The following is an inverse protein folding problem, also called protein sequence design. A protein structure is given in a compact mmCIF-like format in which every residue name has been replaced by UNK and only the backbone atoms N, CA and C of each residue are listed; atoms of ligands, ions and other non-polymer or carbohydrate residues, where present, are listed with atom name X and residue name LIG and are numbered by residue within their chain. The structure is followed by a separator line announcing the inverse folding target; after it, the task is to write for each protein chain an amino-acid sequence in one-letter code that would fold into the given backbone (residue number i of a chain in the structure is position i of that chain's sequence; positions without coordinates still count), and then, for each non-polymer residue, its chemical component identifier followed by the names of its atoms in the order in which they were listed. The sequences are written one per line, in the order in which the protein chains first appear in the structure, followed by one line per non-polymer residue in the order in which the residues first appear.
data_IF_623044242632
#
_entry.id   IF_623044242632
#
_cell.length_a   1.000
_cell.length_b   1.000
_cell.length_c   1.000
_cell.angle_alpha   90.00
_cell.angle_beta   90.00
_cell.angle_gamma   90.00
#
_symmetry.space_group_name_H-M   'P 1'
#
loop_
_entity.id
_entity.type
_entity.pdbx_description
1 polymer ?
#
# COMPACT_ATOMS: atom_id res chain seq x y z
N UNK A 1 -31.37 3.92 24.76
CA UNK A 1 -30.72 3.59 23.65
C UNK A 1 -29.39 4.03 23.33
N UNK A 2 -28.39 3.14 23.88
CA UNK A 2 -27.16 3.47 22.99
C UNK A 2 -27.15 2.71 21.45
N UNK A 3 -26.94 4.12 20.92
CA UNK A 3 -26.87 3.66 19.27
C UNK A 3 -25.07 3.32 18.88
N UNK A 4 -25.14 2.50 18.61
CA UNK A 4 -23.86 1.78 18.31
C UNK A 4 -23.81 2.31 17.04
N UNK A 5 -22.13 3.13 16.68
CA UNK A 5 -21.73 3.61 15.21
C UNK A 5 -21.59 2.27 15.13
N UNK A 6 -22.41 1.64 13.39
CA UNK A 6 -21.56 0.69 12.93
C UNK A 6 -20.76 0.87 11.83
N UNK A 7 -19.70 0.39 12.73
CA UNK A 7 -18.18 1.11 11.34
C UNK A 7 -18.23 -0.29 10.53
N UNK A 8 -18.59 -0.14 9.59
CA UNK A 8 -18.07 -0.96 8.42
C UNK A 8 -17.44 -1.73 7.59
N UNK A 9 -16.38 -1.62 8.65
CA UNK A 9 -14.87 -2.59 8.06
C UNK A 9 -13.62 -2.56 9.91
N UNK A 10 -14.51 -3.19 10.59
CA UNK A 10 -13.16 -2.86 11.92
C UNK A 10 -12.28 -4.00 11.07
N UNK A 11 -12.22 -4.56 10.78
CA UNK A 11 -11.09 -5.65 9.48
C UNK A 11 -9.79 -4.58 9.11
N UNK A 12 -10.31 -3.85 8.01
CA UNK A 12 -9.45 -3.06 7.55
C UNK A 12 -8.90 -2.17 8.36
N UNK A 13 -9.70 -1.79 9.51
CA UNK A 13 -8.92 -0.89 10.59
C UNK A 13 -8.19 -1.03 11.89
N UNK A 14 -8.17 -2.79 11.79
CA UNK A 14 -7.46 -3.88 12.39
C UNK A 14 -6.11 -3.47 11.61
N UNK A 15 -6.55 -4.12 9.86
CA UNK A 15 -4.95 -4.44 9.33
C UNK A 15 -4.72 -2.74 9.42
N UNK A 16 -5.12 -1.54 8.55
CA UNK A 16 -3.92 -0.10 8.91
C UNK A 16 -3.59 0.17 10.27
N UNK A 17 -3.70 -0.50 11.23
CA UNK A 17 -2.87 -0.41 12.33
C UNK A 17 -1.18 -1.30 12.44
N UNK A 18 -1.31 -1.85 11.49
CA UNK A 18 0.24 -2.49 11.27
C UNK A 18 1.46 -2.03 10.34
N UNK A 19 2.00 -1.40 10.89
CA UNK A 19 2.72 -0.53 9.76
C UNK A 19 3.80 -1.14 8.64
N UNK A 20 3.73 -2.70 8.94
CA UNK A 20 4.22 -2.83 7.70
C UNK A 20 3.11 -3.35 6.90
N UNK A 21 1.83 -2.97 6.31
CA UNK A 21 1.04 -3.41 5.78
C UNK A 21 0.23 -1.58 4.93
N UNK A 22 -0.21 -1.85 4.17
CA UNK A 22 -0.45 -0.55 3.34
C UNK A 22 -1.78 -1.09 2.58
N UNK A 23 -2.81 -1.08 3.39
CA UNK A 23 -4.52 -1.37 2.74
C UNK A 23 -5.44 -0.84 2.00
N UNK A 24 -4.91 0.37 2.32
CA UNK A 24 -5.78 1.12 1.24
C UNK A 24 -5.12 1.90 0.55
N UNK A 25 -5.62 3.11 -0.86
CA UNK A 25 -4.90 3.69 -1.45
C UNK A 25 -4.19 4.84 -0.91
N UNK A 26 -4.35 5.19 0.49
CA UNK A 26 -3.93 6.82 1.20
C UNK A 26 -3.18 6.58 2.30
N UNK A 27 -3.49 5.02 2.74
CA UNK A 27 -2.64 4.75 4.03
C UNK A 27 -3.14 4.72 5.07
N UNK A 28 -4.27 5.83 5.31
CA UNK A 28 -5.27 5.35 6.39
C UNK A 28 -6.97 6.24 5.89
N UNK A 29 -7.86 6.26 6.73
CA UNK A 29 -9.32 6.78 6.19
C UNK A 29 -9.08 8.72 6.25
N UNK A 30 -8.01 8.69 7.27
CA UNK A 30 -7.62 10.24 7.24
C UNK A 30 -7.25 10.77 5.69
N UNK A 31 -6.24 10.11 5.10
CA UNK A 31 -5.55 10.27 3.84
C UNK A 31 -4.40 10.93 3.95
N UNK A 32 -3.64 10.59 5.12
CA UNK A 32 -2.38 11.24 5.30
C UNK A 32 -1.06 10.64 4.53
N UNK A 33 -1.14 9.71 4.03
CA UNK A 33 0.12 8.57 3.27
C UNK A 33 0.73 9.03 4.23
N UNK A 34 1.16 8.73 5.35
CA UNK A 34 1.89 8.12 6.66
C UNK A 34 2.40 7.09 7.30
N UNK A 35 3.63 6.67 7.26
CA UNK A 35 4.31 5.36 7.82
C UNK A 35 4.98 5.94 8.44
N UNK A 36 4.58 5.09 9.81
CA UNK A 36 5.48 5.37 11.07
C UNK A 36 7.06 4.67 11.19
N UNK A 37 7.49 4.00 9.77
CA UNK A 37 8.24 3.01 9.73
C UNK A 37 9.43 3.72 9.32
N UNK A 38 10.86 3.25 9.82
CA UNK A 38 11.81 4.82 10.24
C UNK A 38 13.02 4.29 9.85
N UNK A 39 13.33 2.75 9.50
CA UNK A 39 13.91 1.57 8.87
C UNK A 39 15.40 2.57 7.91
N UNK A 40 14.64 3.16 6.74
CA UNK A 40 15.38 4.43 6.43
C UNK A 40 15.01 5.93 6.72
N UNK A 41 15.68 6.27 6.89
CA UNK A 41 16.18 8.09 7.41
C UNK A 41 16.39 9.27 6.85
N UNK A 42 16.65 10.05 7.21
CA UNK A 42 17.77 11.18 6.45
C UNK A 42 18.78 10.63 6.51
N UNK A 43 19.84 10.08 7.54
CA UNK A 43 20.96 9.56 7.75
C UNK A 43 21.43 8.72 6.81
N UNK A 44 20.64 7.88 6.29
CA UNK A 44 21.05 6.16 5.30
C UNK A 44 20.23 6.29 3.99
N UNK A 45 19.44 7.37 3.67
CA UNK A 45 18.76 7.17 2.73
C UNK A 45 19.49 7.57 1.46
N UNK A 46 20.94 7.88 1.34
CA UNK A 46 21.68 7.71 0.37
C UNK A 46 22.98 6.55 -0.14
N UNK A 47 21.86 5.52 0.82
CA UNK A 47 22.66 4.23 0.89
C UNK A 47 21.50 3.02 -0.38
N UNK A 48 20.20 3.95 -0.56
CA UNK A 48 19.12 2.58 -1.33
C UNK A 48 19.77 2.58 -2.56
N UNK A 49 19.71 1.30 -2.49
CA UNK A 49 19.56 0.75 -4.54
C UNK A 49 18.15 -0.17 -4.39
N UNK A 50 18.19 0.06 -5.69
CA UNK A 50 16.95 -1.00 -6.17
C UNK A 50 17.14 -2.39 -5.89
N UNK A 51 16.33 -2.99 -5.39
CA UNK A 51 16.07 -4.13 -4.76
C UNK A 51 15.77 -5.15 -5.60
N UNK A 52 14.66 -4.71 -6.95
CA UNK A 52 14.08 -5.47 -7.81
C UNK A 52 13.45 -4.59 -8.37
N UNK A 53 12.99 -4.93 -9.45
CA UNK A 53 12.15 -4.44 -10.43
C UNK A 53 11.07 -5.26 -11.37
N UNK A 54 9.94 -4.97 -11.80
CA UNK A 54 8.83 -5.55 -12.14
C UNK A 54 8.15 -5.46 -13.61
N UNK A 55 8.10 -5.59 -14.28
CA UNK A 55 7.65 -4.76 -15.75
C UNK A 55 6.11 -5.44 -16.04
N UNK A 56 5.25 -4.18 -15.98
CA UNK A 56 3.98 -4.78 -16.08
C UNK A 56 3.35 -5.15 -17.57
N UNK A 57 4.36 -5.11 -18.22
CA UNK A 57 4.15 -5.43 -20.01
C UNK A 57 3.03 -4.58 -20.68
N UNK A 58 2.63 -3.53 -20.10
CA UNK A 58 2.13 -2.58 -21.04
C UNK A 58 2.19 -1.17 -21.28
N UNK A 59 1.88 -0.01 -21.76
CA UNK A 59 2.55 1.37 -21.97
C UNK A 59 1.08 2.12 -21.51
N UNK A 60 1.89 3.18 -21.51
CA UNK A 60 1.06 4.49 -20.76
C UNK A 60 0.67 4.58 -19.77
N UNK A 61 -0.20 5.99 -19.26
CA UNK A 61 0.10 6.06 -17.74
C UNK A 61 -0.62 5.15 -16.44
N UNK A 62 0.61 4.81 -15.94
CA UNK A 62 0.30 4.08 -14.57
C UNK A 62 -0.23 5.27 -13.34
N UNK A 63 -1.21 5.09 -12.72
CA UNK A 63 -1.42 5.99 -11.61
C UNK A 63 -1.84 4.77 -10.52
N UNK A 64 -2.29 5.49 -9.26
CA UNK A 64 -2.90 4.75 -8.04
C UNK A 64 -1.40 4.47 -7.15
N UNK A 65 -1.32 3.50 -6.44
CA UNK A 65 0.32 2.97 -5.94
C UNK A 65 -0.57 1.09 -5.40
N UNK A 66 0.41 0.71 -5.44
CA UNK A 66 0.36 -0.45 -4.41
C UNK A 66 -0.28 -0.72 -3.39
N UNK A 67 -0.87 -1.52 -3.19
CA UNK A 67 -1.17 -2.08 -1.80
C UNK A 67 -0.63 -3.57 -1.81
N UNK A 68 -0.02 -3.51 -0.33
CA UNK A 68 0.96 -4.15 0.72
C UNK A 68 0.08 -4.96 1.28
N UNK A 69 -0.13 -6.30 1.81
CA UNK A 69 -1.09 -7.23 2.94
C UNK A 69 -0.29 -8.39 3.47
N UNK A 70 0.57 -8.22 4.12
CA UNK A 70 1.27 -9.30 4.32
C UNK A 70 2.70 -9.66 3.75
N UNK A 71 2.64 -10.20 3.02
CA UNK A 71 3.92 -10.42 2.06
C UNK A 71 3.93 -10.50 0.59
N UNK A 72 2.33 -10.18 -0.18
CA UNK A 72 1.88 -10.07 -0.78
C UNK A 72 1.90 -8.37 -1.27
N UNK A 73 2.47 -8.04 -2.63
CA UNK A 73 2.01 -6.68 -3.28
C UNK A 73 1.20 -6.69 -4.20
N UNK A 74 0.14 -5.94 -4.20
CA UNK A 74 -1.28 -6.27 -5.62
C UNK A 74 -0.83 -4.48 -6.18
N UNK A 75 -0.63 -4.80 -7.17
CA UNK A 75 -0.40 -3.63 -8.12
C UNK A 75 -1.49 -3.71 -9.46
N UNK A 76 -1.88 -2.36 -10.14
CA UNK A 76 -3.17 -2.65 -11.26
C UNK A 76 -2.14 -1.81 -12.28
N UNK A 77 -2.12 -2.01 -14.01
CA UNK A 77 -2.12 -1.64 -14.59
C UNK A 77 -3.04 -0.59 -15.80
N UNK A 78 -2.73 -0.16 -16.51
CA UNK A 78 -3.48 0.48 -17.68
C UNK A 78 -4.16 -0.05 -18.14
N UNK A 79 -5.13 0.19 -19.23
CA UNK A 79 -5.98 -0.89 -20.29
C UNK A 79 -4.97 -1.86 -20.86
N UNK A 80 -5.53 -2.99 -20.29
CA UNK A 80 -6.79 -3.85 -20.46
C UNK A 80 -7.01 -3.96 -18.72
N UNK A 81 -6.33 -3.10 -17.91
CA UNK A 81 -6.69 -3.19 -16.64
C UNK A 81 -6.17 -4.45 -15.77
N UNK A 82 -5.08 -4.69 -16.21
CA UNK A 82 -4.55 -6.02 -15.35
C UNK A 82 -4.20 -5.66 -13.83
N UNK A 83 -4.10 -6.78 -13.00
CA UNK A 83 -4.02 -7.10 -11.88
C UNK A 83 -2.94 -7.82 -11.66
N UNK A 84 -2.02 -7.58 -10.62
CA UNK A 84 -0.84 -8.46 -10.52
C UNK A 84 -0.81 -8.63 -8.79
N UNK A 85 -0.47 -9.75 -8.48
CA UNK A 85 -0.44 -9.92 -6.84
C UNK A 85 1.22 -10.92 -7.05
N UNK A 86 2.30 -10.04 -6.14
CA UNK A 86 3.80 -10.51 -6.38
C UNK A 86 3.65 -10.93 -4.87
N UNK A 87 4.75 -11.83 -4.77
CA UNK A 87 5.01 -12.63 -3.41
C UNK A 87 6.72 -11.66 -3.14
N UNK A 88 6.57 -11.24 -1.90
CA UNK A 88 8.33 -10.28 -1.55
C UNK A 88 8.62 -10.55 -0.21
#
# INVERSE_FOLDING_TARGET
MITSSAVADDDLTKLAQNPKDWVMPTGDYANHRYSSLKQINKDNVGKLQVAWTFSTGVLRGHEGSPLVIGDVMYLHAPFPNTVYALDI
#
